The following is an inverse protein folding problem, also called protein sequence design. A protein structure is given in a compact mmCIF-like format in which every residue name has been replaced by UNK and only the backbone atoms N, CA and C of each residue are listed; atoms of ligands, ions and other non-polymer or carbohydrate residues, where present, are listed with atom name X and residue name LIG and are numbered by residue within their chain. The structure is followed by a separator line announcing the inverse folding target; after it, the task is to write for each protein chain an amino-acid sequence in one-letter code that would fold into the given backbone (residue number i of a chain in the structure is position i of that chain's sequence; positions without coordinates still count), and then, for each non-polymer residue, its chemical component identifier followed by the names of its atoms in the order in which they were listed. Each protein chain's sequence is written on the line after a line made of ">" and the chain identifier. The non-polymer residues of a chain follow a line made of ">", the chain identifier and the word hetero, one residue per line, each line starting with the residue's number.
data_IF_437204426944
#
_entry.id   IF_437204426944
#
_cell.length_a   1.000
_cell.length_b   1.000
_cell.length_c   1.000
_cell.angle_alpha   90.00
_cell.angle_beta   90.00
_cell.angle_gamma   90.00
#
_symmetry.space_group_name_H-M   'P 1'
#
loop_
_entity.id
_entity.type
_entity.pdbx_description
1 polymer ?
#
# COMPACT_ATOMS: atom_id res chain seq x y z
N UNK A 1 -8.78 4.43 11.11
CA UNK A 1 -8.78 4.37 9.83
C UNK A 1 -8.27 5.66 9.09
N UNK A 2 -7.81 5.55 8.09
CA UNK A 2 -7.60 6.64 7.94
C UNK A 2 -7.65 6.67 5.94
N UNK A 3 -8.27 7.52 5.50
CA UNK A 3 -8.85 7.75 4.58
C UNK A 3 -7.71 9.07 4.27
N UNK A 4 -7.24 8.43 2.89
CA UNK A 4 -5.74 9.23 1.92
C UNK A 4 -6.69 10.18 0.69
N UNK A 5 -8.27 10.23 0.72
CA UNK A 5 -8.89 10.08 0.03
C UNK A 5 -9.51 11.57 0.07
N UNK A 6 -9.35 12.42 -1.02
CA UNK A 6 -10.18 13.75 -0.44
C UNK A 6 -11.59 13.81 -0.92
N UNK A 7 -12.33 13.40 0.24
CA UNK A 7 -13.66 13.20 0.40
C UNK A 7 -14.57 14.25 -0.80
N UNK A 8 -14.43 14.64 -1.85
CA UNK A 8 -15.57 16.03 -2.42
C UNK A 8 -16.82 15.80 -2.02
N UNK A 9 -17.27 14.44 -1.85
CA UNK A 9 -18.87 14.33 -1.51
C UNK A 9 -19.15 13.68 -0.87
N UNK A 10 -18.76 13.08 0.63
CA UNK A 10 -19.21 12.27 1.33
C UNK A 10 -18.93 12.47 2.84
N UNK A 11 -20.11 12.92 3.22
CA UNK A 11 -20.56 12.85 4.59
C UNK A 11 -20.01 11.93 5.90
N UNK A 12 -19.59 10.35 5.29
CA UNK A 12 -18.70 9.39 5.94
C UNK A 12 -17.69 9.50 5.55
N UNK A 13 -16.56 9.62 6.37
CA UNK A 13 -15.30 9.24 6.46
C UNK A 13 -15.20 7.69 6.81
N UNK A 14 -15.35 6.91 5.27
CA UNK A 14 -14.87 5.57 6.08
C UNK A 14 -13.50 5.48 6.05
N UNK A 15 -13.45 5.13 7.58
CA UNK A 15 -12.05 4.57 7.84
C UNK A 15 -11.59 3.05 7.43
N UNK A 16 -10.60 3.20 6.52
CA UNK A 16 -9.79 2.15 5.46
C UNK A 16 -9.20 1.23 6.37
N UNK A 17 -8.13 2.15 6.98
CA UNK A 17 -7.46 0.92 7.91
C UNK A 17 -6.56 2.16 9.22
N UNK A 18 -6.24 1.16 10.60
CA UNK A 18 -5.56 2.09 11.55
C UNK A 18 -4.14 2.02 10.83
N UNK A 19 -3.25 2.66 11.03
CA UNK A 19 -1.86 2.79 10.57
C UNK A 19 -1.49 2.35 11.90
N UNK A 20 -0.90 1.18 11.89
CA UNK A 20 0.29 1.03 13.31
C UNK A 20 1.29 0.64 12.75
N UNK A 21 1.95 1.30 13.50
CA UNK A 21 3.42 1.61 13.06
C UNK A 21 4.46 0.86 13.76
N UNK A 22 5.18 -0.03 13.71
CA UNK A 22 6.14 -0.65 14.92
C UNK A 22 7.40 0.70 14.92
N UNK A 23 8.02 -0.07 16.05
CA UNK A 23 9.29 1.16 16.48
C UNK A 23 10.51 0.91 15.90
N UNK A 24 10.87 -0.02 15.00
CA UNK A 24 11.99 -0.86 14.55
C UNK A 24 12.38 -0.30 12.94
N UNK A 25 11.50 0.46 12.77
CA UNK A 25 11.77 0.87 11.13
C UNK A 25 11.12 2.56 11.12
N UNK A 26 12.05 3.62 10.21
CA UNK A 26 11.73 5.18 10.59
C UNK A 26 10.17 4.78 9.88
N UNK A 27 9.17 5.89 10.53
CA UNK A 27 8.40 5.65 10.57
C UNK A 27 7.45 5.85 9.04
N UNK A 28 8.59 6.99 8.59
CA UNK A 28 8.20 7.85 7.20
C UNK A 28 8.13 6.38 5.49
N UNK A 29 9.09 5.54 6.23
CA UNK A 29 9.10 4.25 5.29
C UNK A 29 7.95 3.09 5.47
N UNK A 30 7.59 3.54 6.61
CA UNK A 30 6.53 2.26 6.74
C UNK A 30 5.07 2.99 6.16
N UNK A 31 5.08 4.79 6.15
CA UNK A 31 4.01 5.24 5.10
C UNK A 31 4.04 5.17 3.67
N UNK A 32 5.27 5.14 3.54
CA UNK A 32 5.55 4.50 2.00
C UNK A 32 4.95 3.43 1.45
N UNK A 33 5.38 2.69 2.35
CA UNK A 33 4.80 1.28 2.28
C UNK A 33 3.18 1.06 2.11
N UNK A 34 2.90 1.78 2.89
CA UNK A 34 1.10 1.40 3.18
C UNK A 34 0.60 2.39 2.01
N UNK A 35 0.76 3.70 1.61
CA UNK A 35 0.46 4.34 0.39
C UNK A 35 0.95 3.41 -0.60
N UNK A 36 1.64 2.99 -0.55
CA UNK A 36 2.07 2.57 -2.09
C UNK A 36 1.09 1.24 -2.15
N UNK A 37 0.70 0.68 -1.51
CA UNK A 37 -0.27 -0.91 -1.70
C UNK A 37 -1.77 -0.37 -1.44
N UNK A 38 -1.79 0.86 -1.24
CA UNK A 38 -3.36 1.81 -1.44
C UNK A 38 -3.18 2.04 -2.75
N UNK A 39 -2.12 2.37 -3.59
CA UNK A 39 -2.35 2.99 -4.91
C UNK A 39 -2.49 1.33 -5.83
N UNK A 40 -1.42 0.64 -5.72
CA UNK A 40 -1.01 -0.57 -6.59
C UNK A 40 -2.85 -1.68 -6.77
N UNK A 41 -3.36 -1.41 -4.99
CA UNK A 41 -4.23 -2.06 -4.75
C UNK A 41 -5.90 -1.69 -5.24
N UNK A 42 -5.45 -0.24 -5.46
CA UNK A 42 -6.52 0.46 -6.35
C UNK A 42 -7.48 1.45 -5.36
N UNK A 43 -7.23 1.39 -4.29
CA UNK A 43 -7.63 1.27 -2.56
C UNK A 43 -7.87 3.47 -3.20
N UNK A 44 -7.06 4.14 -3.36
CA UNK A 44 -6.26 4.95 -4.05
C UNK A 44 -6.59 5.14 -5.51
N UNK A 45 -7.37 5.54 -6.23
CA UNK A 45 -7.32 5.60 -7.59
C UNK A 45 -6.81 6.44 -8.36
N UNK A 46 -6.76 6.00 -9.83
CA UNK A 46 -5.43 6.39 -10.36
C UNK A 46 -5.79 7.94 -10.66
N UNK A 47 -5.22 8.99 -10.78
CA UNK A 47 -5.47 10.36 -10.89
C UNK A 47 -6.18 10.93 -9.85
N UNK A 48 -6.16 10.28 -8.96
CA UNK A 48 -7.30 10.77 -7.25
C UNK A 48 -6.42 12.06 -7.06
N UNK A 49 -6.89 12.55 -6.52
CA UNK A 49 -6.10 14.10 -5.63
C UNK A 49 -6.18 13.68 -4.20
N UNK A 50 -4.90 13.62 -3.53
CA UNK A 50 -4.70 13.32 -2.14
C UNK A 50 -5.17 14.78 -1.76
N UNK A 51 -5.71 14.42 0.12
CA UNK A 51 -5.70 15.54 0.99
C UNK A 51 -4.50 16.22 0.83
N UNK A 52 -4.09 17.52 1.41
CA UNK A 52 -3.39 17.96 1.92
C UNK A 52 -2.34 17.45 3.14
N UNK A 53 -1.14 17.47 2.72
CA UNK A 53 -0.09 17.49 3.79
C UNK A 53 -0.44 16.95 5.33
N UNK A 54 -1.08 18.15 5.72
CA UNK A 54 -1.34 18.42 6.69
C UNK A 54 -2.90 17.48 7.51
N UNK A 55 -3.48 17.44 6.31
CA UNK A 55 -4.74 16.61 6.95
C UNK A 55 -4.28 15.00 6.98
N UNK A 56 -3.51 14.40 5.93
CA UNK A 56 -3.04 13.43 5.95
C UNK A 56 -1.70 13.10 7.00
N UNK A 57 -1.51 13.69 7.74
CA UNK A 57 -0.65 13.65 8.65
C UNK A 57 -1.07 13.05 10.05
N UNK A 58 -2.64 14.47 10.30
CA UNK A 58 -3.31 14.33 11.05
C UNK A 58 -3.79 12.93 11.29
N UNK A 59 -4.36 12.34 9.92
CA UNK A 59 -5.17 11.37 9.84
C UNK A 59 -4.14 10.08 10.24
N UNK A 60 -3.09 9.86 9.91
CA UNK A 60 -1.97 9.18 10.29
C UNK A 60 -1.57 9.30 11.57
N UNK A 61 -1.80 10.27 12.33
CA UNK A 61 -1.29 10.32 13.78
C UNK A 61 0.02 10.63 13.79
N UNK A 62 0.60 11.43 12.91
CA UNK A 62 1.82 11.51 12.67
C UNK A 62 2.58 13.08 12.61
N UNK A 63 3.72 13.45 12.28
CA UNK A 63 4.43 14.49 12.07
C UNK A 63 3.95 14.73 10.58
N UNK A 64 3.92 15.94 10.26
CA UNK A 64 3.16 16.79 9.40
C UNK A 64 5.26 16.66 8.39
N UNK A 65 5.83 16.83 9.18
CA UNK A 65 7.53 16.39 7.80
C UNK A 65 7.65 15.26 7.74
N UNK A 66 7.05 14.34 8.78
CA UNK A 66 7.22 12.66 8.63
C UNK A 66 6.11 12.59 6.79
N UNK A 67 5.42 12.96 6.85
CA UNK A 67 4.27 12.57 5.74
C UNK A 67 4.35 13.51 4.51
N UNK A 68 5.53 14.69 4.76
CA UNK A 68 5.72 14.89 3.59
C UNK A 68 7.18 14.22 3.71
N UNK A 69 7.97 14.11 4.22
CA UNK A 69 9.17 13.08 3.68
C UNK A 69 8.53 11.86 3.04
N UNK A 70 7.61 10.98 3.40
CA UNK A 70 6.46 9.48 2.65
C UNK A 70 6.62 10.03 1.35
N UNK A 71 5.87 11.27 1.13
CA UNK A 71 5.18 11.73 -0.28
C UNK A 71 6.57 12.09 -1.31
N UNK A 72 7.00 12.58 -0.66
CA UNK A 72 8.45 13.26 -1.78
C UNK A 72 9.17 11.53 -2.09
N UNK A 73 9.21 10.58 -1.13
CA UNK A 73 9.40 9.36 -2.14
C UNK A 73 9.13 8.36 -2.83
N UNK A 74 7.41 8.62 -2.86
CA UNK A 74 6.15 8.47 -3.64
C UNK A 74 6.58 8.75 -4.86
N UNK A 75 6.75 10.56 -4.76
CA UNK A 75 7.17 11.69 -6.12
C UNK A 75 8.30 10.74 -6.64
N UNK A 76 9.10 10.08 -6.17
CA UNK A 76 10.59 9.60 -6.98
C UNK A 76 10.49 8.51 -7.84
N UNK A 77 9.51 8.00 -7.04
CA UNK A 77 9.00 6.40 -7.48
C UNK A 77 8.27 6.70 -8.95
N UNK A 78 7.41 7.76 -8.61
CA UNK A 78 6.78 8.22 -9.36
C UNK A 78 4.85 7.86 -9.14
N UNK A 79 4.55 7.26 -8.29
CA UNK A 79 3.07 6.96 -7.74
C UNK A 79 2.47 7.88 -7.51
N UNK A 80 2.86 9.06 -7.22
CA UNK A 80 2.08 10.90 -6.90
C UNK A 80 3.29 11.68 -7.62
N UNK A 81 2.50 12.63 -8.62
CA UNK A 81 2.91 13.95 -8.80
C UNK A 81 1.99 15.06 -8.17
N UNK A 82 2.63 16.50 -8.55
CA UNK A 82 2.46 17.66 -7.85
C UNK A 82 2.02 18.35 -8.92
N UNK A 83 0.91 18.78 -9.12
CA UNK A 83 0.55 19.63 -9.98
C UNK A 83 0.35 21.13 -9.80
N UNK A 84 1.99 21.71 -9.78
CA UNK A 84 1.84 23.43 -9.62
C UNK A 84 0.70 24.13 -8.19
N UNK A 85 -0.34 24.37 -8.33
CA UNK A 85 -1.26 24.67 -6.96
C UNK A 85 -2.03 23.92 -6.86
N UNK A 86 -2.56 23.41 -7.82
CA UNK A 86 -3.66 21.96 -7.81
C UNK A 86 -3.35 20.91 -6.75
N UNK A 87 -2.54 21.08 -6.17
CA UNK A 87 -1.87 19.43 -5.07
C UNK A 87 -1.64 18.59 -5.78
N UNK A 88 -1.53 17.67 -5.12
CA UNK A 88 -0.74 16.05 -5.48
C UNK A 88 -2.03 15.38 -5.59
N UNK A 89 -1.61 14.40 -6.90
CA UNK A 89 -2.62 13.26 -7.42
C UNK A 89 -1.73 11.97 -7.78
N UNK A 90 -2.74 10.92 -7.60
CA UNK A 90 -2.15 9.47 -8.30
C UNK A 90 -1.91 8.98 -9.03
N UNK A 91 -1.16 8.64 -8.94
CA UNK A 91 -0.31 8.85 -11.31
C UNK A 91 -1.55 7.77 -12.19
N UNK A 92 -1.34 8.14 -13.16
CA UNK A 92 -2.35 8.03 -14.16
C UNK A 92 -1.40 6.55 -14.77
N UNK A 93 -0.17 6.19 -14.47
CA UNK A 93 0.52 5.48 -15.29
C UNK A 93 0.52 3.52 -14.89
N UNK A 94 -0.62 3.02 -15.51
CA UNK A 94 -1.16 1.55 -15.81
C UNK A 94 0.26 0.69 -15.10
N UNK A 95 1.00 0.72 -16.32
CA UNK A 95 2.28 0.14 -16.42
C UNK A 95 3.52 0.26 -15.35
N UNK A 96 3.58 1.72 -14.76
CA UNK A 96 4.29 1.15 -13.55
C UNK A 96 3.24 1.10 -12.40
N UNK A 97 2.14 0.99 -12.19
CA UNK A 97 1.38 0.46 -11.02
C UNK A 97 1.66 -1.25 -11.05
N UNK A 98 1.69 -1.62 -12.32
CA UNK A 98 1.32 -3.13 -12.17
C UNK A 98 2.82 -3.52 -12.14
N UNK A 99 3.69 -2.93 -12.69
CA UNK A 99 5.06 -3.28 -12.46
C UNK A 99 5.20 -3.12 -10.87
N UNK A 100 5.06 -2.40 -10.34
CA UNK A 100 5.38 -1.85 -8.81
C UNK A 100 4.67 -3.41 -7.75
N UNK A 101 3.66 -3.73 -8.36
CA UNK A 101 2.42 -4.74 -7.95
C UNK A 101 3.04 -5.75 -7.90
N UNK A 102 3.52 -6.28 -9.48
CA UNK A 102 4.46 -7.54 -9.75
C UNK A 102 5.30 -7.52 -8.79
N UNK A 103 6.70 -6.86 -8.19
CA UNK A 103 7.72 -6.61 -7.33
C UNK A 103 7.36 -6.71 -5.91
N UNK A 104 6.06 -6.38 -5.41
CA UNK A 104 5.51 -6.68 -3.89
C UNK A 104 5.44 -8.02 -3.96
N UNK A 105 4.77 -8.71 -5.16
CA UNK A 105 3.62 -9.86 -5.23
C UNK A 105 5.10 -10.82 -4.92
N UNK A 106 6.10 -10.38 -5.93
CA UNK A 106 7.83 -11.36 -5.75
C UNK A 106 8.14 -11.72 -4.53
N UNK A 107 8.31 -10.08 -3.77
CA UNK A 107 8.61 -9.89 -2.57
C UNK A 107 8.00 -11.08 -1.61
N UNK A 108 6.42 -11.11 -1.37
CA UNK A 108 5.58 -11.65 -0.26
C UNK A 108 5.91 -13.37 -1.03
N UNK A 109 6.14 -13.35 -2.15
CA UNK A 109 6.56 -14.92 -2.55
C UNK A 109 7.60 -15.46 -1.95
N UNK A 110 8.53 -14.68 -2.44
CA UNK A 110 10.02 -15.04 -1.37
C UNK A 110 9.82 -14.85 -0.27
N UNK A 111 9.10 -14.63 0.70
CA UNK A 111 9.08 -13.95 2.04
C UNK A 111 8.32 -15.74 2.29
N UNK A 112 7.31 -16.11 1.95
CA UNK A 112 6.12 -16.84 2.25
C UNK A 112 7.40 -18.25 1.86
N UNK A 113 8.25 -18.59 0.83
CA UNK A 113 8.73 -19.55 0.67
C UNK A 113 10.18 -19.54 1.36
N UNK A 114 10.79 -18.29 2.02
CA UNK A 114 11.89 -18.50 3.21
C UNK A 114 11.46 -18.97 4.39
N UNK A 115 9.77 -18.25 4.46
CA UNK A 115 9.60 -18.79 6.11
C UNK A 115 9.33 -20.24 5.96
N UNK A 116 8.72 -21.12 4.94
CA UNK A 116 8.01 -22.14 4.42
C UNK A 116 9.46 -23.26 4.56
N UNK A 117 10.49 -22.54 4.23
CA UNK A 117 11.75 -23.17 4.09
C UNK A 117 12.56 -23.69 6.06
N UNK A 118 12.38 -22.55 6.39
CA UNK A 118 12.85 -22.57 8.13
C UNK A 118 12.28 -23.20 8.92
N UNK A 119 10.38 -23.90 8.62
CA UNK A 119 9.97 -24.28 9.28
C UNK A 119 10.08 -25.66 8.68
N UNK A 120 10.91 -26.11 7.94
CA UNK A 120 11.28 -27.88 7.39
C UNK A 120 10.27 -27.62 6.00
N UNK A 121 9.78 -26.81 5.31
CA UNK A 121 8.65 -27.11 4.58
C UNK A 121 9.56 -27.19 2.77
N UNK A 122 9.52 -27.77 2.36
CA UNK A 122 9.82 -27.84 0.84
C UNK A 122 9.48 -26.88 -0.11
N UNK A 123 9.86 -26.48 -1.38
CA UNK A 123 9.02 -25.79 -2.06
C UNK A 123 7.79 -26.61 -2.93
N UNK A 124 7.90 -28.16 -3.22
CA UNK A 124 6.58 -28.19 -3.62
C UNK A 124 5.39 -28.92 -2.51
N UNK A 125 5.99 -28.47 -1.01
CA UNK A 125 5.16 -29.10 -0.24
C UNK A 125 4.41 -27.68 -0.14
N UNK A 126 5.11 -26.27 0.32
CA UNK A 126 4.24 -25.17 0.28
C UNK A 126 3.51 -24.55 -0.86
N UNK A 127 3.41 -25.16 -2.15
CA UNK A 127 2.21 -24.69 -3.26
C UNK A 127 1.83 -25.79 -2.85
N UNK A 128 1.46 -26.70 -2.65
CA UNK A 128 0.70 -27.79 -2.13
C UNK A 128 -0.58 -27.17 -0.99
N UNK A 129 0.19 -26.79 0.05
CA UNK A 129 -0.41 -25.73 0.98
C UNK A 129 -1.28 -24.87 0.35
N UNK A 130 -0.74 -23.82 -0.48
CA UNK A 130 -1.41 -22.58 -0.97
C UNK A 130 -2.52 -23.48 -1.37
N UNK A 131 -2.28 -24.44 -2.92
CA UNK A 131 -3.40 -24.92 -3.20
C UNK A 131 -4.76 -25.45 -2.51
N UNK A 132 -4.07 -26.15 -1.51
CA UNK A 132 -5.15 -26.53 -0.53
C UNK A 132 -6.05 -25.52 0.60
N UNK A 133 -5.68 -24.43 0.84
CA UNK A 133 -5.40 -23.64 2.43
C UNK A 133 -5.85 -22.51 1.35
N UNK A 134 -5.28 -21.98 0.86
CA UNK A 134 -5.51 -20.62 0.08
C UNK A 134 -7.10 -20.31 -0.43
N UNK A 135 -7.73 -21.47 -1.16
CA UNK A 135 -8.88 -20.99 -1.81
C UNK A 135 -10.03 -21.08 -0.92
N UNK A 136 -9.40 -21.77 0.83
CA UNK A 136 -10.83 -21.87 1.87
C UNK A 136 -10.62 -20.57 2.38
N UNK A 137 -9.48 -19.53 2.20
CA UNK A 137 -9.42 -18.57 3.07
C UNK A 137 -9.92 -17.50 3.19
N UNK A 138 -9.91 -17.36 1.82
CA UNK A 138 -10.73 -16.34 0.64
C UNK A 138 -12.18 -16.37 0.08
N UNK A 139 -12.72 -18.02 0.84
CA UNK A 139 -13.62 -18.37 0.01
C UNK A 139 -13.85 -17.92 -1.62
N UNK A 140 -13.23 -18.13 -2.60
CA UNK A 140 -12.54 -18.41 -3.72
C UNK A 140 -12.68 -19.82 -4.11
N UNK A 141 -13.62 -20.11 -4.98
CA UNK A 141 -13.25 -21.40 -5.85
C UNK A 141 -12.15 -21.84 -6.75
N UNK A 142 -11.46 -22.37 -6.38
CA UNK A 142 -10.23 -23.10 -7.00
C UNK A 142 -10.42 -23.13 -8.41
N UNK A 143 -9.51 -22.80 -9.38
CA UNK A 143 -9.76 -22.99 -10.65
C UNK A 143 -8.78 -24.33 -10.28
#
# INVERSE_FOLDING_TARGET
>A
MISLYYASNTTKKEKIVDYIFDNERPIYLQLVQKIRIEIVSGKLKKGQRLLPVRELAMEAKVNPNTMQKALVELEKEGLVYTESTNGRFVTENEELIENIKKDLAKEKINTYINDMKNIGISYEDALKYLQELGGKIDGTTRV
#
